data_IF_941023374595
#
_entry.id   IF_941023374595
#
_cell.length_a   1.000
_cell.length_b   1.000
_cell.length_c   1.000
_cell.angle_alpha   90.00
_cell.angle_beta   90.00
_cell.angle_gamma   90.00
#
_symmetry.space_group_name_H-M   'P 1'
#
loop_
_entity.id
_entity.type
_entity.pdbx_description
1 polymer ?
#
# COMPACT_ATOMS: atom_id res chain seq x y z
N UNK A 1 5.26 11.62 15.29
CA UNK A 1 6.72 11.34 14.07
C UNK A 1 7.97 10.27 15.43
N UNK A 2 8.38 10.07 14.59
CA UNK A 2 9.76 9.45 14.83
C UNK A 2 10.87 10.83 14.98
N UNK A 3 11.83 10.27 16.01
CA UNK A 3 13.05 11.24 15.77
C UNK A 3 13.78 11.37 15.10
N UNK A 4 14.57 11.62 14.70
CA UNK A 4 15.86 11.85 13.84
C UNK A 4 16.72 10.85 14.69
N UNK A 5 17.66 10.30 13.64
CA UNK A 5 18.45 9.14 13.51
C UNK A 5 17.89 8.16 13.63
N UNK A 6 16.30 7.72 14.00
CA UNK A 6 15.66 6.09 13.80
C UNK A 6 15.68 6.09 12.41
N UNK A 7 15.65 4.35 12.20
CA UNK A 7 15.15 3.98 10.80
C UNK A 7 14.36 4.60 10.13
N UNK A 8 13.11 4.45 11.06
CA UNK A 8 11.60 5.11 10.65
C UNK A 8 12.02 6.49 10.41
N UNK A 9 12.33 7.09 10.40
CA UNK A 9 12.54 8.52 9.97
C UNK A 9 13.24 9.18 8.91
N UNK A 10 14.56 7.74 8.59
CA UNK A 10 15.05 7.87 7.33
C UNK A 10 14.12 7.05 6.16
N UNK A 11 13.14 6.30 7.05
CA UNK A 11 12.70 5.46 5.36
C UNK A 11 10.67 6.95 4.89
N UNK A 12 10.92 7.46 6.43
CA UNK A 12 10.12 8.56 5.97
C UNK A 12 10.38 9.41 4.86
N UNK A 13 11.62 9.61 5.57
CA UNK A 13 11.98 11.19 4.69
C UNK A 13 12.88 10.77 3.44
N UNK A 14 13.28 9.33 3.00
CA UNK A 14 13.52 8.80 1.40
C UNK A 14 11.78 8.84 0.57
N UNK A 15 11.19 8.76 0.87
CA UNK A 15 9.74 8.28 1.14
C UNK A 15 9.35 10.11 0.08
N UNK A 16 9.40 10.68 1.54
CA UNK A 16 8.90 12.24 1.14
C UNK A 16 10.09 12.77 -0.58
N UNK A 17 11.24 12.49 -0.18
CA UNK A 17 12.08 12.58 -1.31
C UNK A 17 11.87 12.41 -2.50
N UNK A 18 11.10 11.36 -2.65
CA UNK A 18 10.90 10.67 -4.02
C UNK A 18 9.79 11.60 -4.65
N UNK A 19 8.79 11.93 -3.50
CA UNK A 19 7.70 12.62 -4.06
C UNK A 19 7.64 13.81 -4.44
N UNK A 20 8.88 14.54 -3.78
CA UNK A 20 8.78 16.11 -4.11
C UNK A 20 10.64 16.60 -4.86
N UNK A 21 10.47 15.02 -5.56
CA UNK A 21 11.74 14.98 -6.68
C UNK A 21 11.25 16.13 -7.65
N UNK A 22 11.52 17.18 -8.32
CA UNK A 22 11.60 17.59 -9.17
C UNK A 22 12.14 17.23 -10.77
N UNK A 23 13.14 16.59 -10.46
CA UNK A 23 13.76 15.75 -11.53
C UNK A 23 13.42 14.65 -11.95
N UNK A 24 13.17 14.06 -11.10
CA UNK A 24 12.71 12.50 -11.58
C UNK A 24 10.75 12.48 -10.83
N UNK A 25 10.12 13.01 -10.97
CA UNK A 25 9.10 13.31 -10.99
C UNK A 25 7.84 12.17 -11.21
N UNK A 26 7.73 11.96 -9.40
CA UNK A 26 6.60 10.98 -9.54
C UNK A 26 5.29 10.73 -10.32
N UNK A 27 5.30 9.83 -10.78
CA UNK A 27 4.07 9.72 -11.93
C UNK A 27 2.54 9.81 -11.32
N UNK A 28 2.37 9.48 -10.27
CA UNK A 28 1.24 9.57 -9.40
C UNK A 28 0.92 10.70 -8.77
N UNK A 29 -0.02 11.65 -9.58
CA UNK A 29 -0.57 12.99 -8.63
C UNK A 29 -1.48 12.45 -7.54
N UNK A 30 -2.15 11.72 -7.26
CA UNK A 30 -2.89 11.31 -6.06
C UNK A 30 -2.32 11.00 -5.19
N UNK A 31 -0.93 10.22 -5.26
CA UNK A 31 0.11 10.13 -4.13
C UNK A 31 0.64 11.45 -3.40
N UNK A 32 0.76 12.55 -4.72
CA UNK A 32 1.63 13.67 -4.26
C UNK A 32 0.62 14.70 -4.01
N UNK A 33 -0.32 14.86 -3.92
CA UNK A 33 -1.85 15.57 -3.73
C UNK A 33 -2.59 15.26 -1.86
N UNK A 34 -2.53 13.67 -2.09
CA UNK A 34 -2.28 13.01 -0.79
C UNK A 34 -1.55 13.44 0.03
N UNK A 35 -0.31 13.41 -0.18
CA UNK A 35 0.85 13.88 0.44
C UNK A 35 0.76 15.39 0.99
N UNK A 36 0.75 16.02 0.45
CA UNK A 36 0.36 17.57 0.27
C UNK A 36 -0.65 18.23 0.79
N UNK A 37 -1.50 17.25 0.99
CA UNK A 37 -2.60 17.55 2.04
C UNK A 37 -3.14 16.98 3.25
N UNK A 38 -1.73 16.21 3.78
CA UNK A 38 -1.93 15.46 4.87
C UNK A 38 -2.93 14.26 5.10
N UNK A 39 -3.11 13.73 4.19
CA UNK A 39 -4.52 12.71 3.93
C UNK A 39 -3.72 11.60 4.26
N UNK A 40 -2.39 11.16 4.27
CA UNK A 40 -1.82 9.87 4.14
C UNK A 40 -1.53 8.99 5.73
N UNK A 41 -2.26 8.27 5.62
CA UNK A 41 -1.86 7.44 7.04
C UNK A 41 -0.07 6.38 7.18
N UNK A 42 0.66 6.33 8.20
CA UNK A 42 1.65 5.45 7.96
C UNK A 42 1.76 4.31 9.01
N UNK A 43 2.54 3.12 8.72
CA UNK A 43 2.69 1.45 9.11
C UNK A 43 4.23 1.38 8.87
N UNK A 44 4.95 1.00 10.17
CA UNK A 44 6.37 1.01 10.00
C UNK A 44 6.48 -0.73 10.39
N UNK A 45 7.35 -1.49 9.66
CA UNK A 45 7.68 -2.68 9.35
C UNK A 45 9.01 -2.72 10.01
N UNK A 46 9.70 -3.49 10.90
CA UNK A 46 11.33 -3.37 11.17
C UNK A 46 11.79 -4.10 10.47
N UNK A 47 11.53 -5.06 9.55
CA UNK A 47 12.76 -5.51 8.66
C UNK A 47 11.77 -5.51 7.24
N UNK A 48 12.59 -6.44 6.35
CA UNK A 48 12.27 -6.38 4.94
C UNK A 48 12.10 -7.88 4.15
N UNK A 49 11.77 -8.49 5.85
CA UNK A 49 10.75 -9.92 5.63
C UNK A 49 9.72 -9.52 5.87
N UNK A 50 8.68 -9.23 4.41
CA UNK A 50 7.21 -9.55 4.58
C UNK A 50 6.08 -10.26 4.97
N UNK A 51 7.08 -11.84 5.24
CA UNK A 51 6.20 -12.50 5.22
C UNK A 51 6.54 -13.48 6.51
N UNK A 52 7.09 -12.30 7.95
CA UNK A 52 6.50 -12.35 9.05
C UNK A 52 5.07 -12.30 9.81
N UNK A 53 4.84 -13.31 10.46
CA UNK A 53 3.33 -13.02 10.75
C UNK A 53 3.11 -11.86 11.69
N UNK A 54 4.53 -11.15 12.07
CA UNK A 54 4.17 -10.19 13.11
C UNK A 54 3.96 -8.61 12.38
N UNK A 55 5.16 -8.56 11.22
CA UNK A 55 4.09 -7.98 10.31
C UNK A 55 3.44 -7.87 9.26
N UNK A 56 2.40 -8.81 9.35
CA UNK A 56 1.01 -9.13 8.91
C UNK A 56 0.36 -8.83 9.60
N UNK A 57 0.79 -9.04 10.94
CA UNK A 57 -0.43 -8.32 12.00
C UNK A 57 -0.07 -6.93 11.98
N UNK A 58 0.55 -6.31 12.69
CA UNK A 58 0.55 -5.33 11.98
C UNK A 58 0.31 -4.01 11.02
N UNK A 59 0.26 -4.80 9.11
CA UNK A 59 0.08 -4.40 8.83
C UNK A 59 -1.92 -4.95 8.59
N UNK A 60 -2.40 -5.78 9.31
CA UNK A 60 -3.44 -6.14 9.66
C UNK A 60 -4.52 -4.95 10.02
N UNK A 61 -3.42 -4.78 11.47
CA UNK A 61 -4.28 -3.40 12.38
C UNK A 61 -3.93 -2.40 11.62
N UNK A 62 -3.28 -1.70 11.61
CA UNK A 62 -3.17 -0.61 10.82
C UNK A 62 -3.85 -0.51 9.00
N UNK A 63 -4.56 -1.45 8.60
CA UNK A 63 -5.52 -1.63 7.58
C UNK A 63 -7.18 -1.45 8.57
N UNK A 64 -7.16 -1.94 9.55
CA UNK A 64 -8.43 -2.14 10.28
C UNK A 64 -8.39 -0.09 10.96
N UNK A 65 -7.56 -0.06 11.04
CA UNK A 65 -7.35 1.18 12.01
C UNK A 65 -7.50 2.43 10.61
N UNK A 66 -7.18 2.16 9.76
CA UNK A 66 -7.02 3.20 8.62
C UNK A 66 -8.47 3.05 7.79
N UNK A 67 -8.89 1.91 7.36
CA UNK A 67 -10.39 1.74 6.86
C UNK A 67 -11.42 2.26 7.94
N UNK A 68 -11.11 2.61 9.40
CA UNK A 68 -12.62 2.71 10.17
C UNK A 68 -12.47 4.29 9.81
N UNK A 69 -11.15 4.88 9.46
CA UNK A 69 -11.19 6.82 9.57
C UNK A 69 -11.07 7.01 7.95
N UNK A 70 -10.59 6.01 7.07
CA UNK A 70 -10.51 7.00 5.60
C UNK A 70 -11.12 7.60 5.13
N UNK A 71 -12.45 7.67 5.72
CA UNK A 71 -13.74 8.65 5.02
C UNK A 71 -13.43 10.24 5.52
N UNK A 72 -12.81 10.06 6.66
CA UNK A 72 -12.33 11.54 7.50
C UNK A 72 -11.03 11.75 6.73
N UNK A 73 -10.31 11.07 6.36
CA UNK A 73 -9.03 11.51 6.06
C UNK A 73 -8.68 11.98 4.45
N UNK A 74 -10.00 12.21 3.81
CA UNK A 74 -9.67 13.39 2.54
C UNK A 74 -9.85 12.64 1.41
N UNK A 75 -9.91 13.00 0.37
CA UNK A 75 -10.36 12.27 -0.99
C UNK A 75 -9.42 11.57 -1.51
N UNK A 76 -7.67 11.66 -1.08
CA UNK A 76 -6.81 11.10 -1.57
C UNK A 76 -5.94 10.38 -0.79
N UNK A 77 -6.70 9.70 0.32
CA UNK A 77 -6.04 9.36 1.15
C UNK A 77 -5.64 8.07 0.74
N UNK A 78 -4.30 7.64 1.76
CA UNK A 78 -3.71 6.36 1.31
C UNK A 78 -2.97 6.02 2.23
N UNK A 79 -2.74 4.41 2.69
CA UNK A 79 -2.36 3.91 4.00
C UNK A 79 -0.64 3.39 3.40
N UNK A 80 0.76 4.17 3.80
CA UNK A 80 1.63 3.65 3.27
C UNK A 80 2.35 3.24 4.28
N UNK A 81 2.71 1.97 3.78
CA UNK A 81 3.82 1.19 4.44
C UNK A 81 5.11 0.92 4.57
N UNK A 82 6.18 1.58 5.29
CA UNK A 82 7.59 1.67 5.14
C UNK A 82 8.10 0.59 5.80
N UNK A 83 8.91 -0.30 5.37
CA UNK A 83 9.49 -1.09 5.67
C UNK A 83 11.52 -0.61 5.84
N UNK A 84 11.97 -1.55 6.30
CA UNK A 84 13.35 -0.76 6.91
C UNK A 84 14.31 -1.57 6.04
N UNK A 85 15.15 -0.61 5.24
CA UNK A 85 15.87 -0.77 4.44
C UNK A 85 16.32 -1.95 4.18
N UNK A 86 16.84 -3.15 2.96
CA UNK A 86 16.79 -4.36 2.60
C UNK A 86 18.38 -3.81 2.01
N UNK A 87 19.73 -4.01 2.59
CA UNK A 87 21.06 -3.95 1.98
C UNK A 87 20.93 -4.49 0.94
N UNK A 88 20.25 -5.92 0.78
CA UNK A 88 20.74 -6.19 -0.56
C UNK A 88 19.30 -6.40 -1.14
N UNK A 89 19.20 -5.73 -2.36
CA UNK A 89 18.33 -5.54 -2.94
C UNK A 89 17.78 -6.68 -3.72
N UNK A 90 16.29 -6.53 -3.69
CA UNK A 90 15.72 -7.90 -4.78
C UNK A 90 15.38 -7.45 -5.93
N UNK A 91 14.74 -8.65 -6.69
CA UNK A 91 14.44 -7.94 -8.03
C UNK A 91 12.94 -7.77 -7.99
N UNK A 92 12.44 -7.49 -8.99
CA UNK A 92 10.89 -7.06 -9.09
C UNK A 92 10.02 -8.59 -8.76
N UNK A 93 10.42 -9.63 -9.22
CA UNK A 93 9.61 -10.73 -9.13
C UNK A 93 9.56 -11.28 -8.08
N UNK A 94 10.74 -10.51 -6.75
CA UNK A 94 11.18 -11.12 -5.28
C UNK A 94 10.12 -10.29 -4.73
N UNK A 95 10.38 -9.31 -5.24
CA UNK A 95 9.17 -8.08 -4.30
C UNK A 95 7.38 -8.28 -4.81
N UNK A 96 7.24 -8.71 -5.74
CA UNK A 96 5.81 -9.01 -6.35
C UNK A 96 5.66 -10.24 -5.42
N UNK A 97 6.49 -11.09 -5.22
CA UNK A 97 6.15 -12.43 -4.29
C UNK A 97 6.20 -12.16 -2.99
N UNK A 98 6.93 -11.30 -2.11
CA UNK A 98 6.68 -10.61 -1.01
C UNK A 98 5.69 -10.23 -0.72
N UNK A 99 4.67 -9.13 -1.39
CA UNK A 99 3.98 -8.20 -1.08
C UNK A 99 2.58 -9.15 -1.44
N UNK A 100 2.10 -10.15 -2.07
CA UNK A 100 1.81 -11.16 -2.79
C UNK A 100 1.67 -11.87 -1.14
N UNK A 101 2.23 -12.34 -0.28
CA UNK A 101 2.51 -13.30 0.55
C UNK A 101 2.09 -12.24 2.05
N UNK A 102 2.75 -10.90 1.93
CA UNK A 102 1.74 -10.19 2.90
C UNK A 102 0.14 -10.02 3.08
N UNK A 103 -0.44 -9.73 1.84
CA UNK A 103 -1.73 -9.30 1.68
C UNK A 103 -2.31 -10.81 1.42
N UNK A 104 -1.85 -11.66 1.35
CA UNK A 104 -2.43 -13.01 1.48
C UNK A 104 -2.63 -13.67 2.97
N UNK A 105 -1.29 -12.77 3.75
CA UNK A 105 -1.09 -13.31 5.26
C UNK A 105 -2.41 -12.53 6.13
N UNK A 106 -2.86 -11.27 5.70
CA UNK A 106 -3.69 -10.29 5.99
C UNK A 106 -5.03 -10.83 5.98
N UNK A 107 -5.48 -11.28 4.70
CA UNK A 107 -6.07 -12.14 4.26
C UNK A 107 -6.95 -13.34 5.49
N UNK A 108 -6.00 -13.84 5.63
CA UNK A 108 -6.30 -15.01 6.62
C UNK A 108 -6.57 -14.77 8.04
N UNK A 109 -6.20 -13.72 8.27
CA UNK A 109 -6.22 -13.42 9.94
C UNK A 109 -7.52 -12.23 9.76
N UNK A 110 -7.98 -11.60 8.94
CA UNK A 110 -9.51 -10.97 8.17
C UNK A 110 -10.47 -11.40 9.10
N UNK A 111 -11.35 -10.95 10.34
CA UNK A 111 -12.35 -11.70 11.02
C UNK A 111 -13.62 -10.64 10.27
N UNK A 112 -13.09 -10.01 9.41
CA UNK A 112 -14.27 -9.81 8.76
C UNK A 112 -15.19 -11.43 7.91
N UNK A 113 -16.61 -11.13 7.47
CA UNK A 113 -16.69 -12.00 6.46
C UNK A 113 -16.20 -11.57 5.07
N UNK A 114 -15.83 -12.52 4.74
CA UNK A 114 -15.87 -12.40 3.05
C UNK A 114 -16.70 -12.06 2.71
N UNK A 115 -16.45 -10.91 2.05
CA UNK A 115 -17.77 -10.04 1.16
C UNK A 115 -18.74 -11.18 0.26
N UNK A 116 -19.71 -11.10 -0.20
CA UNK A 116 -20.85 -11.43 -1.11
C UNK A 116 -19.88 -11.07 -2.78
N UNK A 117 -19.49 -12.36 -3.75
CA UNK A 117 -18.88 -11.73 -5.00
C UNK A 117 -19.49 -10.50 -5.07
N UNK A 118 -18.66 -9.38 -5.79
CA UNK A 118 -18.50 -8.53 -6.63
C UNK A 118 -19.86 -8.70 -7.41
N UNK A 119 -20.69 -8.62 -7.86
CA UNK A 119 -21.95 -8.54 -8.85
C UNK A 119 -21.56 -8.17 -10.00
N UNK A 120 -20.57 -9.22 -10.86
CA UNK A 120 -20.38 -8.74 -12.41
C UNK A 120 -21.07 -7.70 -13.12
N UNK A 121 -20.92 -6.65 -12.89
CA UNK A 121 -21.55 -5.60 -13.89
C UNK A 121 -21.96 -6.18 -15.06
N UNK A 122 -23.51 -5.92 -15.68
CA UNK A 122 -23.40 -6.51 -17.25
C UNK A 122 -22.44 -6.20 -18.25
N UNK A 123 -21.68 -5.08 -18.31
CA UNK A 123 -20.55 -4.54 -18.78
C UNK A 123 -19.12 -5.74 -18.65
N UNK A 124 -19.11 -6.44 -18.14
CA UNK A 124 -17.79 -7.08 -17.73
C UNK A 124 -18.38 -8.54 -17.88
N UNK A 125 -19.48 -9.09 -18.48
CA UNK A 125 -19.97 -10.16 -19.43
C UNK A 125 -19.16 -10.72 -20.45
N UNK A 126 -18.86 -9.58 -21.13
CA UNK A 126 -18.30 -9.87 -23.13
C UNK A 126 -17.24 -9.36 -22.69
N UNK A 127 -16.02 -9.13 -21.17
CA UNK A 127 -14.88 -9.14 -21.21
C UNK A 127 -14.09 -10.24 -21.67
N UNK A 128 -13.71 -10.06 -22.68
CA UNK A 128 -12.78 -10.96 -23.60
C UNK A 128 -13.55 -11.80 -24.84
N UNK A 129 -14.69 -11.17 -25.11
CA UNK A 129 -15.09 -11.88 -26.68
C UNK A 129 -14.42 -10.89 -27.82
N UNK A 130 -13.78 -11.31 -28.50
CA UNK A 130 -13.05 -10.51 -29.58
C UNK A 130 -13.85 -9.49 -30.04
N UNK A 131 -14.97 -9.11 -29.42
CA UNK A 131 -15.45 -7.91 -30.22
C UNK A 131 -15.61 -6.90 -29.12
N UNK A 132 -15.10 -6.98 -28.27
CA UNK A 132 -15.27 -6.38 -26.74
C UNK A 132 -14.48 -4.99 -26.82
N UNK A 133 -13.45 -4.59 -28.09
CA UNK A 133 -12.52 -3.93 -28.26
C UNK A 133 -13.34 -3.03 -28.77
N UNK A 134 -13.36 -1.97 -28.26
CA UNK A 134 -14.37 -0.52 -28.95
C UNK A 134 -13.08 -0.33 -29.75
N UNK A 135 -13.70 0.27 -31.22
CA UNK A 135 -12.83 0.74 -32.52
C UNK A 135 -12.12 2.38 -31.50
#
# INVERSE_FOLDING_TARGET
MYPEGTWQRTAYDDYVHVLLDEELIFPCIYVTKGFKADNQAYVFIDSNDLSDPRHIRTLADGLADYLSKARSLGPNTSLVLLAKQNPNPRTVEEYQTLFWRLLDGCAKIDEKPKYDPIPVSLDLKDYGEPDSREF
#
